data_IF_875237963025
#
_entry.id   IF_875237963025
#
_cell.length_a   1.000
_cell.length_b   1.000
_cell.length_c   1.000
_cell.angle_alpha   90.00
_cell.angle_beta   90.00
_cell.angle_gamma   90.00
#
_symmetry.space_group_name_H-M   'P 1'
#
loop_
_entity.id
_entity.type
_entity.pdbx_description
1 polymer ?
#
# COMPACT_ATOMS: atom_id res chain seq x y z
N UNK A 1 -17.10 -1.21 -13.77
CA UNK A 1 -16.29 -0.39 -12.79
C UNK A 1 -16.42 0.60 -11.82
N UNK A 2 -16.61 1.64 -11.68
CA UNK A 2 -16.98 2.66 -10.95
C UNK A 2 -17.93 2.04 -9.66
N UNK A 3 -18.94 1.52 -10.01
CA UNK A 3 -19.96 0.58 -9.01
C UNK A 3 -19.06 0.18 -8.13
N UNK A 4 -17.95 -1.09 -8.95
CA UNK A 4 -17.14 -2.03 -8.21
C UNK A 4 -16.02 -1.70 -7.47
N UNK A 5 -15.54 -0.15 -7.96
CA UNK A 5 -14.67 1.13 -7.14
C UNK A 5 -15.10 1.25 -5.55
N UNK A 6 -16.54 1.75 -6.12
CA UNK A 6 -17.15 2.79 -4.77
C UNK A 6 -17.83 1.17 -3.68
N UNK A 7 -18.00 0.65 -4.31
CA UNK A 7 -18.40 -0.80 -3.37
C UNK A 7 -17.13 -1.47 -2.76
N UNK A 8 -15.92 -1.81 -2.74
CA UNK A 8 -14.84 -1.96 -2.59
C UNK A 8 -14.17 -1.36 -1.41
N UNK A 9 -14.21 -0.18 -1.52
CA UNK A 9 -14.04 1.10 -1.17
C UNK A 9 -14.80 0.99 0.29
N UNK A 10 -15.97 1.39 -0.13
CA UNK A 10 -17.38 1.07 1.16
C UNK A 10 -16.97 0.19 1.88
N UNK A 11 -16.60 -1.25 1.45
CA UNK A 11 -16.87 -2.71 2.39
C UNK A 11 -14.98 -2.44 2.82
N UNK A 12 -14.11 -1.97 2.33
CA UNK A 12 -12.57 -2.09 2.78
C UNK A 12 -12.77 -0.80 4.27
N UNK A 13 -13.60 0.30 3.66
CA UNK A 13 -13.60 1.33 4.89
C UNK A 13 -14.40 0.87 6.04
N UNK A 14 -15.68 0.42 6.02
CA UNK A 14 -16.41 -0.14 6.68
C UNK A 14 -15.68 -1.22 7.47
N UNK A 15 -14.89 -2.20 6.87
CA UNK A 15 -14.64 -3.55 7.75
C UNK A 15 -13.30 -2.80 8.72
N UNK A 16 -13.07 -1.92 8.14
CA UNK A 16 -11.01 -0.94 8.92
C UNK A 16 -11.77 -0.43 9.72
N UNK A 17 -13.13 0.03 9.80
CA UNK A 17 -14.07 1.17 10.51
C UNK A 17 -14.33 0.07 11.88
N UNK A 18 -14.82 -1.03 11.05
CA UNK A 18 -15.34 -2.17 12.39
C UNK A 18 -14.46 -2.52 13.27
N UNK A 19 -13.27 -2.86 12.63
CA UNK A 19 -11.99 -3.22 12.97
C UNK A 19 -11.42 -2.46 14.08
N UNK A 20 -11.37 -1.34 14.13
CA UNK A 20 -10.90 -0.44 14.58
C UNK A 20 -11.56 0.05 16.20
N UNK A 21 -12.98 -0.16 15.81
CA UNK A 21 -13.68 0.38 16.60
C UNK A 21 -14.34 -0.72 17.35
N UNK A 22 -14.60 -2.09 17.38
CA UNK A 22 -14.83 -3.50 17.91
C UNK A 22 -12.98 -3.32 19.01
N UNK A 23 -12.07 -3.39 18.40
CA UNK A 23 -10.97 -3.39 19.02
C UNK A 23 -10.54 -2.50 20.16
N UNK A 24 -11.00 -0.84 20.20
CA UNK A 24 -10.93 0.05 20.74
C UNK A 24 -11.69 -0.07 21.67
N UNK A 25 -13.06 -0.70 21.44
CA UNK A 25 -14.39 -0.38 22.70
C UNK A 25 -14.83 0.76 22.71
N UNK A 26 -14.79 1.76 21.58
CA UNK A 26 -15.31 3.04 21.93
C UNK A 26 -15.46 3.63 20.48
N UNK A 27 -16.65 4.48 20.16
CA UNK A 27 -16.80 4.76 19.07
C UNK A 27 -15.72 6.49 19.27
N UNK A 28 -15.35 6.79 20.21
CA UNK A 28 -14.67 8.16 20.85
C UNK A 28 -13.44 8.44 20.54
N UNK A 29 -13.18 8.10 18.97
CA UNK A 29 -11.82 8.23 18.57
C UNK A 29 -11.70 9.16 17.22
N UNK A 30 -11.52 10.52 17.60
CA UNK A 30 -11.35 11.28 16.40
C UNK A 30 -11.05 10.85 15.17
N UNK A 31 -9.15 10.94 15.65
CA UNK A 31 -8.48 10.20 14.64
C UNK A 31 -8.52 9.00 13.66
N UNK A 32 -9.28 8.46 14.50
CA UNK A 32 -9.69 7.13 13.58
C UNK A 32 -11.41 7.33 12.60
N UNK A 33 -11.52 8.71 12.81
CA UNK A 33 -13.02 8.97 12.18
C UNK A 33 -12.20 9.88 11.17
N UNK A 34 -11.37 10.75 11.22
CA UNK A 34 -10.41 11.17 10.17
C UNK A 34 -9.67 10.19 9.24
N UNK A 35 -9.44 9.46 9.49
CA UNK A 35 -8.94 8.50 8.64
C UNK A 35 -10.09 7.24 7.80
N UNK A 36 -10.97 7.59 8.62
CA UNK A 36 -12.17 6.45 7.84
C UNK A 36 -12.97 7.74 6.67
N UNK A 37 -13.10 8.91 7.35
CA UNK A 37 -14.04 9.95 5.92
C UNK A 37 -12.73 9.69 5.04
N UNK A 38 -11.32 9.97 5.57
CA UNK A 38 -10.29 10.19 4.67
C UNK A 38 -10.10 9.08 3.40
N UNK A 39 -10.31 7.80 3.69
CA UNK A 39 -10.26 6.93 3.00
C UNK A 39 -12.04 6.55 2.14
N UNK A 40 -12.49 7.03 2.58
CA UNK A 40 -14.05 7.38 2.38
C UNK A 40 -14.37 8.33 0.80
N UNK A 41 -13.40 9.28 0.71
CA UNK A 41 -13.15 10.79 0.00
C UNK A 41 -11.78 10.24 -1.12
N UNK A 42 -11.04 10.08 -0.21
CA UNK A 42 -9.38 9.63 -1.57
C UNK A 42 -9.56 8.49 -2.16
N UNK A 43 -10.37 7.22 -2.11
CA UNK A 43 -10.19 6.33 -2.39
C UNK A 43 -11.11 6.34 -3.70
N UNK A 44 -12.27 6.83 -3.76
CA UNK A 44 -13.26 7.19 -4.51
C UNK A 44 -12.84 8.11 -6.07
N UNK A 45 -12.37 9.25 -5.23
CA UNK A 45 -11.34 10.31 -5.72
C UNK A 45 -10.44 9.70 -7.04
N UNK A 46 -9.91 8.98 -6.07
CA UNK A 46 -7.93 8.07 -6.49
C UNK A 46 -8.29 7.36 -7.57
N UNK A 47 -9.52 6.74 -7.67
CA UNK A 47 -10.20 6.00 -8.04
C UNK A 47 -10.64 6.31 -9.37
N UNK A 48 -11.34 7.19 -9.34
CA UNK A 48 -12.36 8.14 -10.64
C UNK A 48 -11.23 8.80 -11.23
N UNK A 49 -10.33 9.38 -10.54
CA UNK A 49 -8.81 10.17 -11.37
C UNK A 49 -8.39 9.21 -12.59
N UNK A 50 -7.81 8.16 -11.61
CA UNK A 50 -6.95 6.54 -12.26
C UNK A 50 -7.93 6.53 -13.58
N UNK A 51 -9.21 5.83 -13.78
CA UNK A 51 -10.09 5.84 -14.20
C UNK A 51 -9.96 6.85 -15.64
N UNK A 52 -10.15 8.13 -14.95
CA UNK A 52 -9.73 8.65 -16.15
C UNK A 52 -8.21 9.09 -17.28
N UNK A 53 -7.40 8.38 -16.41
CA UNK A 53 -5.37 8.65 -17.48
C UNK A 53 -5.64 6.88 -17.90
N UNK A 54 -6.17 6.00 -17.13
CA UNK A 54 -5.47 4.62 -17.23
C UNK A 54 -6.49 3.70 -16.95
N UNK A 55 -7.70 3.21 -17.37
CA UNK A 55 -8.97 3.04 -17.10
C UNK A 55 -8.55 0.54 -17.20
N UNK A 56 -7.62 1.17 -17.88
CA UNK A 56 -7.20 -0.29 -18.21
C UNK A 56 -6.15 -0.64 -16.73
N UNK A 57 -5.57 0.18 -16.32
CA UNK A 57 -4.99 -0.21 -14.74
C UNK A 57 -5.87 0.02 -13.73
N UNK A 58 -6.72 1.10 -13.80
CA UNK A 58 -7.64 0.64 -12.92
C UNK A 58 -8.41 -0.85 -12.38
N UNK A 59 -8.71 -1.31 -13.61
CA UNK A 59 -9.72 -2.52 -14.22
C UNK A 59 -8.89 -3.46 -13.22
N UNK A 60 -7.18 -3.78 -13.60
CA UNK A 60 -6.17 -4.26 -12.83
C UNK A 60 -5.92 -4.59 -11.71
N UNK A 61 -5.96 -3.02 -10.64
CA UNK A 61 -5.90 -3.25 -9.46
C UNK A 61 -7.26 -3.27 -8.81
N UNK A 62 -8.15 -3.27 -9.56
CA UNK A 62 -9.71 -3.96 -9.11
C UNK A 62 -9.71 -5.16 -8.82
N UNK A 63 -8.73 -5.90 -9.37
CA UNK A 63 -8.87 -7.60 -9.03
C UNK A 63 -8.85 -8.23 -8.45
N UNK A 64 -9.22 -9.56 -7.64
CA UNK A 64 -8.67 -9.78 -6.44
C UNK A 64 -7.33 -10.47 -5.93
N UNK A 65 -6.72 -9.96 -5.04
CA UNK A 65 -5.36 -10.57 -4.72
C UNK A 65 -5.21 -11.78 -4.82
N UNK A 66 -5.84 -12.99 -5.20
CA UNK A 66 -5.37 -14.36 -5.67
C UNK A 66 -5.90 -14.03 -7.22
N UNK A 67 -4.36 -14.63 -8.16
CA UNK A 67 -4.50 -14.64 -9.26
C UNK A 67 -4.31 -16.06 -10.02
N UNK A 68 -4.69 -16.06 -11.14
CA UNK A 68 -3.49 -17.25 -11.84
C UNK A 68 -2.41 -17.46 -12.02
N UNK A 69 -2.09 -16.34 -12.91
CA UNK A 69 -0.95 -16.00 -12.95
C UNK A 69 0.44 -15.61 -11.86
N UNK A 70 -0.12 -15.67 -10.91
CA UNK A 70 0.30 -15.04 -9.75
C UNK A 70 1.51 -16.45 -8.93
N UNK A 71 2.68 -15.87 -8.98
CA UNK A 71 3.56 -16.87 -8.38
C UNK A 71 3.22 -17.21 -6.83
N UNK A 72 3.40 -18.72 -6.35
CA UNK A 72 3.27 -19.20 -5.15
C UNK A 72 3.34 -18.71 -4.22
N UNK A 73 4.55 -17.51 -4.01
CA UNK A 73 5.47 -17.08 -3.28
C UNK A 73 4.56 -16.06 -2.98
N UNK A 74 4.42 -15.13 -3.68
CA UNK A 74 3.08 -14.14 -3.48
C UNK A 74 2.33 -14.19 -3.13
N UNK A 75 1.81 -15.20 -3.60
CA UNK A 75 0.44 -15.74 -2.81
C UNK A 75 0.30 -16.14 -1.91
N UNK A 76 1.34 -16.98 -0.94
CA UNK A 76 1.67 -16.51 0.17
C UNK A 76 2.00 -15.68 1.34
N UNK A 77 2.46 -14.70 0.84
CA UNK A 77 2.95 -13.26 1.00
C UNK A 77 1.81 -12.75 1.75
N UNK A 78 1.20 -12.21 0.13
CA UNK A 78 -0.44 -11.46 0.19
C UNK A 78 -1.36 -12.11 1.37
N UNK A 79 -1.25 -13.35 1.55
CA UNK A 79 -1.72 -14.63 2.75
C UNK A 79 -1.55 -13.89 3.98
N UNK A 80 -0.31 -13.57 4.81
CA UNK A 80 0.54 -13.40 5.60
C UNK A 80 0.81 -11.76 5.66
N UNK A 81 0.41 -10.86 4.60
CA UNK A 81 0.44 -9.81 4.96
C UNK A 81 -1.03 -8.93 5.32
N UNK A 82 -2.07 -10.04 5.02
CA UNK A 82 -3.23 -9.69 5.13
C UNK A 82 -3.27 -9.58 6.42
N UNK A 83 -2.95 -11.02 6.89
CA UNK A 83 -3.24 -11.83 8.33
C UNK A 83 -2.51 -10.50 9.66
N UNK A 84 -1.50 -10.15 9.10
CA UNK A 84 -0.20 -9.11 9.88
C UNK A 84 -1.35 -7.60 9.69
N UNK A 85 -1.89 -7.36 9.03
CA UNK A 85 -2.57 -5.88 9.00
C UNK A 85 -3.66 -6.31 9.67
N UNK A 86 -4.41 -7.25 9.82
CA UNK A 86 -5.64 -7.08 10.59
C UNK A 86 -5.18 -7.22 11.61
N UNK A 87 -4.22 -8.10 11.99
CA UNK A 87 -3.59 -8.19 13.81
C UNK A 87 -2.95 -6.58 13.61
N UNK A 88 -2.58 -5.90 13.15
CA UNK A 88 -1.99 -4.95 13.25
C UNK A 88 -3.08 -3.67 13.61
N UNK A 89 -3.95 -3.17 12.90
CA UNK A 89 -4.88 -2.87 13.03
C UNK A 89 -5.75 -3.36 14.42
N UNK A 90 -5.87 -4.60 14.55
CA UNK A 90 -6.85 -4.85 15.88
C UNK A 90 -5.90 -4.32 16.99
N UNK A 91 -4.07 -4.65 17.00
CA UNK A 91 -3.44 -4.34 18.10
C UNK A 91 -3.43 -2.69 18.33
N UNK A 92 -3.40 -1.66 17.35
CA UNK A 92 -3.79 -0.13 17.46
C UNK A 92 -5.32 -0.09 17.76
N UNK A 93 -6.14 -0.69 17.76
CA UNK A 93 -7.16 -0.62 18.55
C UNK A 93 -7.07 -0.92 20.28
N UNK A 94 -6.91 -2.00 20.30
CA UNK A 94 -6.45 -2.57 21.69
C UNK A 94 -5.29 -1.54 22.25
N UNK A 95 -4.67 -1.06 22.26
CA UNK A 95 -3.59 0.02 22.47
C UNK A 95 -4.52 1.18 22.52
N UNK A 96 -5.44 1.59 21.97
CA UNK A 96 -6.40 2.56 22.02
C UNK A 96 -7.49 2.54 23.31
N UNK A 97 -7.58 0.88 23.01
CA UNK A 97 -8.43 1.14 24.70
C UNK A 97 -8.21 0.77 25.66
N UNK A 98 -7.24 0.05 25.84
CA UNK A 98 -5.79 0.22 27.10
C UNK A 98 -5.50 1.82 27.37
N UNK A 99 -5.48 2.69 26.19
CA UNK A 99 -4.64 3.75 26.73
C UNK A 99 -3.36 3.93 26.97
N UNK A 100 -2.30 2.82 26.08
CA UNK A 100 -1.21 2.10 26.58
C UNK A 100 -0.19 3.86 25.96
N UNK A 101 -0.66 4.13 24.60
CA UNK A 101 -0.13 5.34 24.14
C UNK A 101 -1.02 6.94 24.37
N UNK A 102 0.49 7.30 24.43
CA UNK A 102 0.08 9.01 24.82
C UNK A 102 0.72 9.98 24.07
N UNK A 103 0.38 9.38 22.71
CA UNK A 103 1.28 10.22 21.42
C UNK A 103 0.69 11.50 20.92
N UNK A 104 1.66 12.48 21.02
CA UNK A 104 0.95 14.17 20.62
C UNK A 104 0.50 14.25 19.80
N UNK A 105 -1.04 15.62 19.64
CA UNK A 105 -1.45 15.87 18.41
C UNK A 105 -0.33 16.19 16.87
N UNK A 106 0.37 16.88 17.96
CA UNK A 106 1.32 17.34 16.25
C UNK A 106 1.90 16.06 15.75
N UNK A 107 2.53 15.20 16.87
CA UNK A 107 2.78 13.97 15.61
C UNK A 107 1.49 12.99 14.88
N UNK A 108 0.10 12.68 15.29
CA UNK A 108 -0.57 12.72 14.51
C UNK A 108 -0.97 13.39 13.34
N UNK A 109 -0.82 14.94 13.55
CA UNK A 109 -1.05 15.58 12.08
C UNK A 109 0.28 15.17 11.28
N UNK A 110 1.80 15.01 12.07
CA UNK A 110 2.79 14.69 10.30
C UNK A 110 1.85 12.92 10.18
N UNK A 111 1.60 12.43 11.24
CA UNK A 111 0.60 11.25 10.47
C UNK A 111 -0.22 11.34 9.21
N UNK A 112 -0.86 12.27 9.63
CA UNK A 112 -1.84 12.87 8.78
C UNK A 112 -1.20 13.56 7.14
N UNK A 113 -0.06 14.16 7.44
CA UNK A 113 0.54 14.58 6.06
C UNK A 113 1.00 13.61 5.68
N UNK A 114 1.97 12.49 6.32
CA UNK A 114 2.54 11.08 5.39
C UNK A 114 1.86 10.35 4.50
N UNK A 115 0.73 9.88 5.41
CA UNK A 115 -0.56 9.57 4.48
C UNK A 115 -0.55 10.25 3.36
N UNK A 116 -1.70 11.71 3.80
CA UNK A 116 -1.34 12.14 2.29
C UNK A 116 -0.32 12.05 1.32
N UNK A 117 1.00 12.19 1.65
CA UNK A 117 2.38 11.95 0.88
C UNK A 117 2.30 10.80 0.22
N UNK A 118 2.30 10.11 1.10
CA UNK A 118 2.00 8.28 0.30
C UNK A 118 1.04 8.30 -0.59
N UNK A 119 0.19 8.96 -0.49
CA UNK A 119 -1.13 8.57 -1.20
C UNK A 119 -0.76 9.12 -2.85
N UNK A 120 0.03 10.38 -2.29
CA UNK A 120 0.87 11.37 -3.46
C UNK A 120 1.69 10.14 -4.55
N UNK A 121 2.32 9.53 -3.61
CA UNK A 121 3.78 9.00 -3.92
C UNK A 121 2.88 8.01 -4.88
N UNK A 122 1.92 7.08 -4.96
CA UNK A 122 1.68 5.94 -5.07
C UNK A 122 0.31 6.61 -6.58
N UNK A 123 0.04 7.51 -6.79
CA UNK A 123 -0.82 8.29 -7.67
C UNK A 123 0.72 8.83 -8.75
N UNK A 124 1.34 9.31 -8.37
CA UNK A 124 2.50 9.13 -9.40
C UNK A 124 2.95 8.10 -10.34
N UNK A 125 3.03 7.36 -9.61
CA UNK A 125 3.44 5.61 -10.03
C UNK A 125 2.17 5.22 -10.79
N UNK A 126 1.24 5.51 -10.55
CA UNK A 126 -0.06 4.98 -11.38
C UNK A 126 0.02 6.15 -12.68
N UNK A 127 0.32 6.79 -12.14
CA UNK A 127 0.38 7.57 -14.24
C UNK A 127 1.64 7.14 -14.81
N UNK A 128 2.59 6.49 -14.00
CA UNK A 128 3.61 6.78 -14.69
C UNK A 128 3.81 5.03 -15.20
N UNK A 129 3.31 4.00 -14.31
CA UNK A 129 3.34 2.39 -14.42
C UNK A 129 1.62 1.80 -15.06
N UNK A 130 1.49 1.75 -15.66
CA UNK A 130 0.01 1.32 -16.53
C UNK A 130 0.18 -0.28 -16.20
N UNK A 131 1.16 -0.96 -15.79
CA UNK A 131 0.90 -2.05 -14.91
C UNK A 131 1.47 -2.57 -14.06
N UNK A 132 1.14 -1.50 -13.01
CA UNK A 132 0.98 -1.78 -11.45
C UNK A 132 0.08 -2.66 -10.89
N UNK A 133 -0.11 -3.56 -11.31
CA UNK A 133 -0.98 -4.64 -10.55
C UNK A 133 -0.92 -4.67 -9.09
N UNK A 134 -1.67 -5.05 -8.61
CA UNK A 134 -1.50 -5.65 -6.89
C UNK A 134 -1.13 -7.10 -6.51
N UNK A 135 -0.24 -7.76 -7.22
CA UNK A 135 0.06 -8.83 -7.32
C UNK A 135 1.45 -9.18 -8.09
N UNK A 136 2.39 -9.68 -7.73
CA UNK A 136 3.35 -9.95 -8.56
C UNK A 136 2.88 -10.82 -9.56
N UNK A 137 3.12 -10.37 -10.95
CA UNK A 137 2.91 -11.10 -12.31
C UNK A 137 3.39 -10.27 -13.83
N UNK A 138 3.43 -11.17 -14.52
CA UNK A 138 3.76 -10.56 -16.04
C UNK A 138 2.42 -10.52 -16.46
N UNK A 139 2.22 -9.36 -17.24
CA UNK A 139 0.77 -8.84 -17.70
C UNK A 139 1.40 -8.99 -19.50
N UNK A 140 1.66 -10.43 -20.25
CA UNK A 140 2.52 -10.60 -21.33
C UNK A 140 1.40 -10.14 -22.31
N UNK A 141 0.12 -10.67 -21.59
CA UNK A 141 -1.28 -10.01 -22.83
C UNK A 141 -1.42 -8.53 -23.00
N UNK A 142 -0.94 -8.17 -22.06
CA UNK A 142 -0.67 -6.28 -21.78
C UNK A 142 0.96 -5.90 -22.71
N UNK A 143 1.16 -6.62 -23.26
CA UNK A 143 2.61 -5.92 -24.01
C UNK A 143 3.41 -5.73 -22.97
N UNK A 144 3.60 -6.11 -21.74
CA UNK A 144 4.12 -5.52 -20.60
C UNK A 144 6.05 -4.98 -21.04
N UNK A 145 6.71 -3.76 -20.64
CA UNK A 145 7.69 -3.85 -20.99
C UNK A 145 7.94 -2.82 -19.38
N UNK A 146 9.52 -2.83 -19.57
CA UNK A 146 9.79 -1.88 -18.26
C UNK A 146 10.15 -0.72 -18.30
N UNK A 147 9.22 -0.06 -16.93
CA UNK A 147 8.98 1.23 -16.66
C UNK A 147 10.58 1.70 -16.29
N UNK A 148 10.88 2.74 -16.93
CA UNK A 148 12.30 3.23 -16.27
C UNK A 148 12.25 4.77 -16.34
N UNK A 149 10.74 5.40 -16.40
CA UNK A 149 11.05 6.63 -16.39
C UNK A 149 10.06 7.69 -14.90
N UNK A 150 10.11 8.58 -14.83
CA UNK A 150 9.75 8.96 -13.50
C UNK A 150 10.00 8.24 -12.19
N UNK A 151 9.69 7.75 -11.03
CA UNK A 151 9.60 7.92 -10.02
C UNK A 151 10.83 6.16 -9.87
N UNK A 152 10.66 5.75 -11.35
CA UNK A 152 11.52 4.20 -11.52
C UNK A 152 12.99 5.28 -12.08
N UNK A 153 12.82 6.08 -12.51
CA UNK A 153 14.55 6.51 -12.81
C UNK A 153 15.39 6.42 -11.64
N UNK A 154 14.88 6.64 -10.32
CA UNK A 154 15.70 6.39 -8.87
C UNK A 154 15.52 5.62 -8.33
N UNK A 155 14.68 4.86 -8.39
CA UNK A 155 14.43 3.40 -7.24
C UNK A 155 13.42 2.58 -8.04
N UNK A 156 13.67 1.40 -7.57
CA UNK A 156 13.14 0.14 -8.52
C UNK A 156 12.05 -0.22 -8.45
N UNK A 157 11.27 0.28 -7.37
CA UNK A 157 9.73 -0.13 -6.14
C UNK A 157 9.91 1.24 -5.90
N UNK A 158 9.05 2.03 -6.27
CA UNK A 158 8.62 3.45 -6.00
C UNK A 158 7.20 2.82 -5.30
N UNK A 159 6.49 2.38 -5.64
CA UNK A 159 5.37 2.30 -4.97
C UNK A 159 5.62 1.40 -3.34
N UNK A 160 6.58 0.64 -3.55
CA UNK A 160 6.79 -0.24 -2.14
C UNK A 160 7.31 0.90 -0.95
N UNK A 161 8.14 2.11 -1.82
CA UNK A 161 8.30 3.29 -0.70
C UNK A 161 7.13 3.57 0.22
N UNK A 162 6.13 4.17 -1.15
CA UNK A 162 5.08 5.37 -0.93
C UNK A 162 4.13 3.87 0.23
N UNK A 163 4.35 2.47 0.23
CA UNK A 163 3.75 1.98 0.74
C UNK A 163 4.23 1.91 2.49
N UNK A 164 5.59 1.64 2.61
CA UNK A 164 6.20 1.95 3.95
C UNK A 164 6.14 3.48 4.69
N UNK A 165 6.03 4.57 3.88
CA UNK A 165 5.33 5.47 4.23
C UNK A 165 4.12 5.56 4.84
N UNK A 166 3.24 4.82 4.19
CA UNK A 166 1.63 4.24 4.23
C UNK A 166 1.81 3.92 5.71
N UNK A 167 2.39 2.60 6.14
CA UNK A 167 2.62 1.69 7.13
C UNK A 167 3.34 2.84 8.42
N UNK A 168 4.12 3.51 7.91
CA UNK A 168 4.53 4.49 9.03
C UNK A 168 3.19 5.74 9.35
N UNK A 169 2.75 6.00 8.76
CA UNK A 169 1.26 7.38 8.85
C UNK A 169 -0.02 6.89 9.19
N UNK A 170 0.03 5.54 9.72
CA UNK A 170 -1.20 5.12 10.45
C UNK A 170 -1.37 4.83 11.65
N UNK A 171 0.32 4.26 12.36
CA UNK A 171 0.07 4.29 13.35
C UNK A 171 0.05 5.73 14.21
N UNK A 172 0.64 6.51 13.46
CA UNK A 172 1.46 8.20 13.84
C UNK A 172 -0.22 9.05 13.92
N UNK A 173 -0.56 8.57 12.92
CA UNK A 173 -2.31 9.24 12.69
C UNK A 173 -3.39 8.55 13.89
N UNK A 174 -3.57 7.37 14.17
CA UNK A 174 -4.27 6.54 14.78
C UNK A 174 -3.69 7.10 16.63
N UNK A 175 -2.45 7.86 16.45
CA UNK A 175 -1.86 7.44 17.72
C UNK A 175 -1.50 6.03 18.92
N UNK A 176 -0.84 5.45 17.87
CA UNK A 176 -0.16 4.23 17.91
C UNK A 176 1.01 3.85 18.53
N UNK A 177 1.91 4.03 19.52
CA UNK A 177 3.36 3.62 19.51
C UNK A 177 3.69 2.08 19.27
N UNK A 178 2.69 1.41 19.32
CA UNK A 178 2.58 -0.32 19.14
C UNK A 178 3.01 -0.73 17.79
N UNK A 179 1.26 0.43 17.22
CA UNK A 179 1.14 0.28 15.74
C UNK A 179 2.67 0.90 15.17
N UNK A 180 3.07 1.67 15.76
CA UNK A 180 4.35 2.12 15.18
C UNK A 180 6.02 0.93 15.40
N UNK A 181 6.28 0.72 15.75
CA UNK A 181 6.84 -1.01 16.68
C UNK A 181 6.75 -1.59 15.83
N UNK A 182 5.86 -1.71 15.18
CA UNK A 182 5.34 -2.91 14.25
C UNK A 182 5.70 -2.60 12.55
N UNK A 183 6.06 -1.51 12.24
CA UNK A 183 6.25 -1.32 11.15
C UNK A 183 7.92 -1.55 10.30
N UNK A 184 8.77 -2.21 10.75
CA UNK A 184 10.04 -3.08 10.53
C UNK A 184 9.89 -4.11 10.00
N UNK A 185 8.40 -4.82 10.44
CA UNK A 185 7.79 -6.23 9.94
C UNK A 185 7.47 -5.72 8.75
N UNK A 186 6.63 -4.90 8.01
CA UNK A 186 6.25 -4.68 7.31
C UNK A 186 6.95 -4.51 6.18
N UNK A 187 8.12 -3.53 6.66
CA UNK A 187 9.55 -3.13 5.51
C UNK A 187 10.58 -4.51 5.23
N UNK A 188 10.59 -5.49 6.36
CA UNK A 188 11.19 -6.56 6.49
C UNK A 188 9.74 -7.67 5.40
N UNK A 189 8.90 -7.63 5.16
CA UNK A 189 7.92 -8.05 4.39
C UNK A 189 7.53 -7.19 2.86
N UNK A 190 7.59 -6.53 3.18
CA UNK A 190 8.07 -5.80 1.58
C UNK A 190 9.72 -6.23 1.21
N UNK A 191 10.73 -6.05 1.80
CA UNK A 191 11.84 -6.92 1.15
C UNK A 191 11.78 -7.63 0.84
N UNK A 192 10.94 -9.11 1.28
CA UNK A 192 10.86 -10.36 0.85
C UNK A 192 10.05 -10.14 -0.75
N UNK A 193 8.99 -9.41 -0.27
CA UNK A 193 8.16 -9.65 -1.44
C UNK A 193 8.98 -8.73 -2.83
N UNK A 194 9.72 -7.24 -2.56
CA UNK A 194 10.53 -7.55 -3.90
C UNK A 194 11.73 -8.03 -4.34
N UNK A 195 12.20 -9.02 -3.07
CA UNK A 195 12.67 -10.27 -3.70
C UNK A 195 12.05 -11.31 -4.64
N UNK A 196 10.77 -11.44 -4.48
CA UNK A 196 9.98 -12.38 -5.02
C UNK A 196 9.85 -12.00 -6.94
N UNK A 197 9.57 -10.68 -6.94
CA UNK A 197 8.87 -9.36 -7.81
C UNK A 197 10.31 -9.49 -8.60
N UNK A 198 11.19 -9.13 -8.07
CA UNK A 198 13.14 -9.02 -9.15
C UNK A 198 13.26 -10.54 -9.69
N UNK A 199 12.78 -11.12 -9.02
CA UNK A 199 13.08 -12.48 -9.56
C UNK A 199 12.25 -13.13 -10.80
N UNK A 200 11.13 -12.88 -10.97
CA UNK A 200 9.81 -13.18 -11.46
C UNK A 200 10.03 -11.72 -12.96
N UNK A 201 10.37 -10.68 -12.09
CA UNK A 201 10.43 -9.79 -13.65
C UNK A 201 11.94 -10.08 -14.27
N UNK A 202 13.19 -10.63 -13.52
CA UNK A 202 14.51 -11.17 -14.39
C UNK A 202 14.00 -12.14 -15.23
N UNK A 203 13.53 -12.89 -15.03
CA UNK A 203 13.08 -14.12 -15.52
C UNK A 203 12.35 -14.21 -16.54
N UNK A 204 11.32 -13.44 -16.41
CA UNK A 204 10.19 -13.09 -17.70
C UNK A 204 10.47 -11.57 -18.20
N UNK A 205 10.65 -10.87 -17.66
CA UNK A 205 10.37 -9.55 -18.25
C UNK A 205 11.53 -9.01 -19.06
N UNK A 206 12.11 -9.05 -20.65
CA UNK A 206 13.33 -8.89 -21.37
C UNK A 206 13.31 -6.81 -21.10
N UNK A 207 14.18 -6.87 -21.03
CA UNK A 207 15.30 -5.86 -20.31
C UNK A 207 15.18 -5.28 -18.78
N UNK A 208 14.95 -5.96 -18.29
CA UNK A 208 14.81 -6.04 -16.93
C UNK A 208 15.77 -5.88 -16.02
N UNK A 209 16.97 -6.85 -16.55
CA UNK A 209 18.63 -7.23 -15.84
C UNK A 209 19.28 -5.63 -16.60
N UNK A 210 18.92 -4.96 -17.75
CA UNK A 210 19.86 -3.79 -17.88
C UNK A 210 19.35 -2.72 -16.93
N UNK A 211 18.20 -2.52 -16.75
CA UNK A 211 17.41 -1.65 -16.02
C UNK A 211 17.64 -1.89 -14.44
N UNK A 212 17.80 -3.04 -13.80
CA UNK A 212 18.04 -3.33 -12.58
C UNK A 212 20.01 -3.16 -12.32
N UNK A 213 20.90 -3.43 -13.48
CA UNK A 213 22.27 -2.49 -13.52
C UNK A 213 22.45 -1.08 -13.25
N UNK A 214 21.65 -0.13 -14.21
CA UNK A 214 21.46 0.99 -14.15
C UNK A 214 20.76 1.69 -12.71
N UNK A 215 19.59 1.02 -12.76
CA UNK A 215 19.05 2.18 -11.20
C UNK A 215 19.54 1.06 -9.94
N UNK A 216 20.21 1.43 -9.54
CA UNK A 216 20.79 0.24 -8.02
C UNK A 216 20.13 0.28 -6.89
N UNK A 217 19.16 1.24 -6.71
CA UNK A 217 18.55 1.41 -5.15
C UNK A 217 16.93 0.91 -5.56
N UNK A 218 16.74 0.07 -4.32
CA UNK A 218 15.07 -0.81 -4.63
C UNK A 218 14.23 0.06 -4.02
N UNK A 219 14.26 0.87 -3.19
CA UNK A 219 12.84 1.61 -2.18
C UNK A 219 13.56 3.17 -1.97
N UNK A 220 14.94 3.13 -1.57
CA UNK A 220 15.39 4.81 -1.03
C UNK A 220 16.65 4.86 -1.37
N UNK A 221 17.19 6.10 -2.29
CA UNK A 221 18.40 6.68 -2.90
C UNK A 221 19.72 6.40 -1.54
N UNK A 222 20.64 6.07 -1.61
CA UNK A 222 21.45 5.56 -0.97
C UNK A 222 21.57 4.67 0.21
N UNK A 223 20.36 4.12 0.40
CA UNK A 223 20.21 3.07 1.61
C UNK A 223 19.92 1.80 0.97
N UNK A 224 19.25 1.26 0.03
CA UNK A 224 18.61 0.21 -0.15
C UNK A 224 18.10 0.08 -2.01
#
# INVERSE_FOLDING_TARGET
MIARLLLQNTITTVAMGALLFASAGTLRWPSAWVLLATCTLLGPLCGWWLYRIDPALLAERLRPVLQKDQPTADKVFMGVLIVAMVAWLALIGVDRRIQSSDMPVALQTVGFALFLLSTLINLWVFRENSFAAPVVKLQAERAQRVISTGPYAHVRHPMYSGMVLFFTSLPLLLGSWWGLVMVPIFVALFAIRIGIEERTLRDGLPGYADYAARVRYRLLPGVW
#
